data_IF_792851387454
#
_entry.id   IF_792851387454
#
_cell.length_a   1.000
_cell.length_b   1.000
_cell.length_c   1.000
_cell.angle_alpha   90.00
_cell.angle_beta   90.00
_cell.angle_gamma   90.00
#
_symmetry.space_group_name_H-M   'P 1'
#
loop_
_entity.id
_entity.type
_entity.pdbx_description
1 polymer ?
#
# COMPACT_ATOMS: atom_id res chain seq x y z
N UNK A 1 6.83 -8.23 -20.79
CA UNK A 1 8.41 -8.68 -20.24
C UNK A 1 8.07 -8.92 -18.71
N UNK A 2 8.72 -10.27 -18.08
CA UNK A 2 8.67 -10.70 -16.78
C UNK A 2 9.07 -9.29 -15.82
N UNK A 3 8.06 -8.74 -14.95
CA UNK A 3 8.30 -7.73 -13.94
C UNK A 3 9.50 -8.59 -13.32
N UNK A 4 11.09 -8.30 -13.43
CA UNK A 4 12.44 -8.83 -12.80
C UNK A 4 12.07 -8.55 -11.55
N UNK A 5 11.37 -9.28 -10.26
CA UNK A 5 11.94 -9.23 -9.20
C UNK A 5 13.35 -9.75 -9.27
N UNK A 6 13.96 -8.46 -9.17
CA UNK A 6 15.62 -8.89 -9.30
C UNK A 6 15.48 -9.85 -7.70
N UNK A 7 15.77 -11.25 -7.86
CA UNK A 7 15.60 -11.87 -7.24
C UNK A 7 17.13 -11.69 -6.49
N UNK A 8 17.19 -11.84 -5.32
CA UNK A 8 18.33 -11.53 -4.30
C UNK A 8 19.61 -12.49 -4.74
N UNK A 9 19.38 -13.52 -5.23
CA UNK A 9 20.81 -13.76 -6.04
C UNK A 9 21.81 -13.17 -6.79
N UNK A 10 20.94 -12.25 -7.14
CA UNK A 10 21.25 -11.63 -9.23
C UNK A 10 21.92 -10.30 -8.64
N UNK A 11 21.30 -9.91 -6.77
CA UNK A 11 21.99 -8.30 -6.66
C UNK A 11 23.65 -8.74 -6.26
N UNK A 12 25.21 -8.63 -7.05
CA UNK A 12 25.72 -8.51 -6.52
C UNK A 12 25.93 -7.09 -5.55
N UNK A 13 26.58 -7.32 -4.16
CA UNK A 13 26.45 -6.41 -3.49
C UNK A 13 27.56 -5.31 -4.04
N UNK A 14 27.50 -4.43 -5.04
CA UNK A 14 28.29 -3.54 -5.30
C UNK A 14 28.39 -2.56 -4.49
N UNK A 15 28.23 -2.34 -3.18
CA UNK A 15 28.01 -1.59 -2.46
C UNK A 15 27.17 -1.97 -0.81
N UNK A 16 27.45 -1.93 0.19
CA UNK A 16 26.30 -2.22 1.10
C UNK A 16 26.13 -0.82 2.13
N UNK A 17 25.90 -1.10 3.44
CA UNK A 17 25.44 -0.54 4.34
C UNK A 17 26.19 1.60 3.94
N UNK A 18 27.52 1.38 3.97
CA UNK A 18 28.24 2.89 4.23
C UNK A 18 27.60 3.59 2.84
N UNK A 19 27.29 2.86 1.20
CA UNK A 19 27.07 3.69 0.67
C UNK A 19 25.84 3.75 0.14
N UNK A 20 24.58 2.65 0.71
CA UNK A 20 23.47 2.44 0.61
C UNK A 20 22.69 3.99 1.34
N UNK A 21 22.98 4.32 2.71
CA UNK A 21 22.80 4.93 3.61
C UNK A 21 23.27 6.69 3.28
N UNK A 22 24.63 7.14 2.72
CA UNK A 22 25.31 7.63 2.18
C UNK A 22 24.20 8.36 0.88
N UNK A 23 23.87 7.38 -0.06
CA UNK A 23 22.89 7.57 -0.82
C UNK A 23 21.82 7.92 -0.59
N UNK A 24 20.78 7.62 0.31
CA UNK A 24 19.59 7.79 0.52
C UNK A 24 19.60 9.51 1.19
N UNK A 25 20.38 9.64 1.98
CA UNK A 25 20.70 10.91 2.77
C UNK A 25 21.26 11.76 1.52
N UNK A 26 22.19 11.62 0.90
CA UNK A 26 22.41 12.72 -0.61
C UNK A 26 20.75 12.91 -0.96
N UNK A 27 20.07 11.80 -1.59
CA UNK A 27 19.08 12.17 -2.60
C UNK A 27 18.03 12.74 -1.40
N UNK A 28 17.43 12.36 -0.34
CA UNK A 28 16.36 13.43 0.16
C UNK A 28 16.89 14.85 0.29
N UNK A 29 18.46 15.61 1.12
CA UNK A 29 18.91 16.27 1.26
C UNK A 29 19.33 17.00 -0.04
N UNK A 30 19.87 16.79 -0.75
CA UNK A 30 20.50 17.41 -1.53
C UNK A 30 19.67 17.56 -3.26
N UNK A 31 19.06 16.20 -3.49
CA UNK A 31 18.39 16.77 -4.30
C UNK A 31 17.13 16.46 -4.27
N UNK A 32 16.22 16.26 -3.30
CA UNK A 32 14.97 16.56 -3.08
C UNK A 32 15.15 17.71 -2.26
N UNK A 33 16.02 18.48 -1.82
CA UNK A 33 16.47 19.56 -0.79
C UNK A 33 15.38 19.56 0.50
N UNK A 34 14.85 18.19 0.70
CA UNK A 34 14.48 17.84 2.03
C UNK A 34 15.19 18.68 2.99
N UNK A 35 14.83 19.73 4.27
CA UNK A 35 15.48 20.10 5.44
C UNK A 35 15.92 18.76 5.54
N UNK A 36 17.38 18.42 6.38
CA UNK A 36 17.38 17.73 7.09
C UNK A 36 16.93 17.73 8.78
N UNK A 37 17.15 18.79 9.32
CA UNK A 37 15.80 19.06 10.80
C UNK A 37 14.09 18.59 10.54
N UNK A 38 13.82 17.94 9.15
CA UNK A 38 12.62 17.52 8.80
C UNK A 38 12.85 16.01 8.87
N UNK A 39 13.77 15.23 9.18
CA UNK A 39 14.34 14.00 8.70
C UNK A 39 14.83 13.28 10.38
N UNK A 40 14.03 12.06 10.21
CA UNK A 40 14.59 11.52 11.82
C UNK A 40 15.05 9.75 10.98
N UNK A 41 15.85 9.34 11.30
CA UNK A 41 16.74 8.10 11.53
C UNK A 41 16.29 7.42 12.56
N UNK A 42 15.85 5.85 12.21
CA UNK A 42 15.99 4.70 12.76
C UNK A 42 16.77 3.82 12.46
N UNK A 43 17.08 3.41 13.26
CA UNK A 43 18.81 1.55 13.11
C UNK A 43 18.06 0.07 14.18
N UNK A 44 18.01 -0.30 13.46
CA UNK A 44 18.38 -1.96 14.59
C UNK A 44 18.93 -1.53 15.81
N UNK A 45 18.69 -1.68 17.35
CA UNK A 45 19.23 -1.47 18.09
C UNK A 45 20.85 -1.98 18.70
N UNK A 46 20.89 -3.44 17.58
CA UNK A 46 22.09 -3.92 17.89
C UNK A 46 22.96 -3.78 16.71
N UNK A 47 22.64 -2.68 15.52
CA UNK A 47 23.58 -2.29 14.44
C UNK A 47 24.59 -1.28 14.70
N UNK A 48 25.42 -1.21 15.38
CA UNK A 48 26.53 0.23 16.15
C UNK A 48 26.76 -0.09 14.61
N UNK A 49 26.54 -0.17 13.80
CA UNK A 49 27.86 -0.18 12.35
C UNK A 49 27.13 1.15 11.10
N UNK A 50 25.61 0.73 11.05
CA UNK A 50 24.75 1.65 10.45
C UNK A 50 24.67 3.51 11.85
N UNK A 51 24.39 2.85 12.66
CA UNK A 51 23.95 4.01 13.87
C UNK A 51 25.59 4.99 13.58
N UNK A 52 26.76 4.68 13.77
CA UNK A 52 28.12 4.98 13.85
C UNK A 52 28.49 5.95 12.32
N UNK A 53 27.77 5.02 10.80
CA UNK A 53 27.67 5.86 9.47
C UNK A 53 26.21 6.79 9.54
N UNK A 54 25.45 6.67 10.36
CA UNK A 54 25.03 7.88 10.44
C UNK A 54 25.07 8.86 11.59
N UNK A 55 25.48 8.66 12.46
CA UNK A 55 26.12 9.72 13.22
C UNK A 55 27.08 10.68 13.04
N UNK A 56 28.57 9.84 12.68
CA UNK A 56 29.92 9.84 12.70
C UNK A 56 30.07 10.76 11.34
N UNK A 57 29.51 9.79 10.62
CA UNK A 57 29.60 10.46 9.10
C UNK A 57 28.64 10.90 7.90
N UNK A 58 27.64 10.90 8.37
CA UNK A 58 26.54 11.52 7.58
C UNK A 58 26.07 12.76 8.84
N UNK A 59 26.42 12.40 9.78
CA UNK A 59 26.23 13.82 10.83
C UNK A 59 24.85 14.27 11.04
N UNK A 60 23.87 12.70 10.96
CA UNK A 60 22.40 13.00 11.59
C UNK A 60 22.59 13.86 13.22
N UNK A 61 21.59 14.70 13.16
CA UNK A 61 21.57 15.59 14.87
C UNK A 61 21.29 14.09 15.53
N UNK A 62 21.57 13.74 16.59
CA UNK A 62 21.55 12.80 17.86
C UNK A 62 20.39 12.73 18.44
N UNK A 63 19.61 14.07 18.50
CA UNK A 63 18.32 14.24 18.70
C UNK A 63 17.30 13.78 18.15
N UNK A 64 17.94 13.53 16.38
CA UNK A 64 16.86 13.16 15.40
C UNK A 64 17.14 11.66 15.06
N UNK A 65 17.01 10.80 16.02
CA UNK A 65 17.72 9.44 15.93
C UNK A 65 17.07 8.47 16.99
N UNK A 66 17.12 7.38 16.88
CA UNK A 66 16.57 6.03 17.72
C UNK A 66 16.76 4.80 17.52
N UNK A 67 17.28 4.12 18.36
CA UNK A 67 17.50 2.84 18.07
C UNK A 67 16.19 2.24 18.42
N UNK A 68 15.60 1.50 17.61
CA UNK A 68 14.72 0.55 17.63
C UNK A 68 14.78 -1.22 17.53
N UNK A 69 13.57 -1.50 18.49
CA UNK A 69 14.33 -3.08 18.66
C UNK A 69 13.42 -4.14 17.37
N UNK A 70 13.94 -5.41 17.29
CA UNK A 70 13.28 -6.58 16.57
C UNK A 70 12.00 -5.77 15.68
N UNK A 71 11.08 -5.79 16.30
CA UNK A 71 9.58 -5.25 15.68
C UNK A 71 9.60 -3.98 14.66
N UNK A 72 10.70 -2.97 14.87
CA UNK A 72 9.96 -1.80 14.11
C UNK A 72 11.24 -1.92 12.81
N UNK A 73 12.70 -2.01 13.29
CA UNK A 73 13.80 -2.36 12.61
C UNK A 73 14.67 -3.62 12.48
N UNK A 74 14.01 -4.57 11.93
CA UNK A 74 14.73 -5.97 11.58
C UNK A 74 13.74 -6.44 10.40
N UNK A 75 14.14 -6.59 9.66
CA UNK A 75 13.14 -6.96 8.32
C UNK A 75 13.55 -8.28 8.14
N UNK A 76 12.21 -9.22 7.65
CA UNK A 76 12.11 -10.91 7.22
C UNK A 76 11.34 -10.79 6.30
N UNK A 77 12.14 -11.33 5.38
CA UNK A 77 11.21 -12.04 3.94
C UNK A 77 9.92 -12.94 4.51
N UNK A 78 9.93 -13.49 5.13
CA UNK A 78 8.95 -14.76 5.92
C UNK A 78 9.44 -15.10 7.68
N UNK A 79 8.73 -16.22 7.49
CA UNK A 79 9.09 -17.03 9.01
C UNK A 79 10.52 -17.27 8.66
N UNK A 80 10.98 -17.95 7.57
CA UNK A 80 11.98 -18.66 6.92
C UNK A 80 12.80 -17.11 5.62
N UNK A 81 14.29 -17.93 5.55
CA UNK A 81 14.64 -17.10 4.00
C UNK A 81 15.64 -15.38 5.17
N UNK A 82 15.60 -14.95 4.14
CA UNK A 82 16.98 -13.92 3.90
C UNK A 82 16.38 -12.60 5.05
N UNK A 83 17.08 -12.14 5.99
CA UNK A 83 16.26 -11.27 6.87
C UNK A 83 17.83 -10.37 7.54
N UNK A 84 17.01 -8.99 8.14
CA UNK A 84 18.62 -8.35 8.46
C UNK A 84 18.30 -7.16 9.25
N UNK A 85 18.75 -5.92 9.74
CA UNK A 85 18.83 -5.30 10.16
C UNK A 85 18.11 -4.26 9.63
N UNK A 86 17.36 -2.87 9.37
CA UNK A 86 17.25 -2.13 8.81
C UNK A 86 17.37 -0.68 9.39
N UNK A 87 17.72 0.27 8.64
CA UNK A 87 17.60 1.76 8.70
C UNK A 87 16.33 2.34 8.04
N UNK A 88 15.17 3.02 8.87
CA UNK A 88 14.67 3.84 8.18
C UNK A 88 14.17 5.17 8.18
N UNK A 89 14.07 6.34 7.31
CA UNK A 89 13.99 7.75 7.19
C UNK A 89 12.77 7.76 7.54
N UNK A 90 12.27 8.74 8.71
CA UNK A 90 11.22 9.15 8.70
C UNK A 90 10.83 11.11 8.03
N UNK A 91 9.93 11.26 7.81
CA UNK A 91 10.00 12.57 7.44
C UNK A 91 8.85 13.17 8.75
N UNK A 92 8.91 14.40 9.46
CA UNK A 92 8.45 14.77 10.59
C UNK A 92 7.42 15.84 10.04
N UNK A 93 6.08 15.89 9.63
CA UNK A 93 5.32 16.54 9.30
C UNK A 93 5.05 18.21 10.59
N UNK A 94 5.49 18.14 11.55
CA UNK A 94 6.20 18.83 12.42
C UNK A 94 4.69 19.17 13.58
N UNK A 95 4.89 19.91 14.87
CA UNK A 95 4.21 19.95 16.06
C UNK A 95 2.73 20.08 15.79
N UNK A 96 2.18 20.30 14.35
CA UNK A 96 0.52 20.81 14.63
C UNK A 96 -0.11 18.90 13.88
N UNK A 97 0.75 18.11 13.79
CA UNK A 97 0.08 16.98 13.51
C UNK A 97 0.38 16.01 14.84
N UNK A 98 -0.72 15.15 15.05
CA UNK A 98 -0.39 14.78 16.31
C UNK A 98 0.15 12.92 16.18
N UNK A 99 1.56 13.00 17.10
CA UNK A 99 2.18 11.89 17.33
C UNK A 99 3.87 12.19 17.55
N UNK A 100 4.19 11.31 17.96
CA UNK A 100 5.73 11.49 18.89
C UNK A 100 7.02 11.28 17.77
N UNK A 101 8.43 10.78 18.32
CA UNK A 101 9.04 10.29 17.24
C UNK A 101 9.28 9.00 17.16
N UNK A 102 9.85 7.92 16.10
CA UNK A 102 10.03 6.80 15.90
C UNK A 102 10.54 6.61 17.62
N UNK A 103 9.67 5.00 18.12
CA UNK A 103 10.66 4.62 19.50
C UNK A 103 10.00 5.17 20.18
N UNK A 104 8.87 6.32 20.20
CA UNK A 104 8.27 6.81 21.52
C UNK A 104 6.84 6.25 22.00
N UNK A 105 6.24 6.39 23.06
CA UNK A 105 4.67 5.45 23.18
C UNK A 105 4.24 6.05 22.03
N UNK A 106 4.15 7.58 21.78
CA UNK A 106 3.59 8.06 20.52
C UNK A 106 3.52 7.94 19.23
N UNK A 107 4.39 7.24 18.84
CA UNK A 107 4.96 7.01 17.83
C UNK A 107 3.42 6.26 16.57
N UNK A 108 2.99 5.90 16.73
CA UNK A 108 1.65 5.39 16.13
C UNK A 108 0.64 7.02 15.65
N UNK A 109 1.06 7.78 15.69
CA UNK A 109 0.54 9.31 15.43
C UNK A 109 1.21 9.28 13.47
N UNK A 110 0.45 10.24 12.96
CA UNK A 110 0.28 10.66 11.50
C UNK A 110 1.43 11.56 11.86
N UNK A 111 2.15 12.53 12.55
CA UNK A 111 3.25 13.29 12.89
C UNK A 111 4.85 13.00 11.67
N UNK A 112 5.16 11.41 11.96
CA UNK A 112 6.52 11.24 11.64
C UNK A 112 5.88 9.63 10.59
N UNK A 113 5.86 10.08 9.41
CA UNK A 113 5.84 9.37 8.57
C UNK A 113 6.76 8.40 7.60
N UNK A 114 7.42 7.00 8.10
CA UNK A 114 8.41 6.67 7.20
C UNK A 114 8.42 7.10 5.77
N UNK A 115 9.46 7.49 5.10
CA UNK A 115 9.73 7.82 3.63
C UNK A 115 10.33 6.62 3.21
N UNK A 116 11.16 6.14 3.99
CA UNK A 116 12.15 5.18 3.20
C UNK A 116 12.76 4.39 4.12
N UNK A 117 12.99 2.75 3.82
CA UNK A 117 13.59 1.92 4.37
C UNK A 117 15.14 1.15 3.68
N UNK A 118 16.17 1.21 3.92
CA UNK A 118 16.78 0.23 4.12
C UNK A 118 16.90 -1.02 4.73
N UNK A 119 16.91 -2.27 3.52
CA UNK A 119 17.32 -3.16 4.72
C UNK A 119 18.81 -3.63 4.43
N UNK A 120 19.52 -4.23 5.45
CA UNK A 120 20.70 -4.43 4.75
C UNK A 120 20.40 -6.48 5.80
N UNK A 121 20.46 -7.21 4.35
CA UNK A 121 20.20 -8.76 4.44
C UNK A 121 21.33 -9.37 4.54
N UNK A 122 21.61 -9.63 5.49
CA UNK A 122 23.17 -10.24 6.21
C UNK A 122 22.91 -12.07 6.87
N UNK A 123 21.80 -12.15 6.77
CA UNK A 123 21.55 -12.96 7.37
C UNK A 123 20.25 -14.30 6.94
N UNK A 124 20.63 -15.64 6.93
CA UNK A 124 19.23 -16.48 6.75
C UNK A 124 18.76 -17.00 7.84
N UNK A 125 17.40 -16.84 8.01
CA UNK A 125 16.50 -17.70 8.51
C UNK A 125 16.45 -18.79 8.91
N UNK A 126 16.44 -20.08 9.14
CA UNK A 126 16.11 -21.09 9.05
C UNK A 126 14.69 -21.42 10.05
N UNK A 127 13.89 -22.81 9.53
CA UNK A 127 12.86 -22.85 10.62
C UNK A 127 12.87 -23.54 11.82
N UNK A 128 14.05 -23.35 12.48
CA UNK A 128 14.11 -22.89 13.72
C UNK A 128 14.27 -21.79 14.37
N UNK A 129 14.67 -20.84 13.69
CA UNK A 129 14.40 -19.12 14.32
C UNK A 129 15.88 -18.77 14.13
N UNK A 130 17.01 -20.20 13.78
CA UNK A 130 18.00 -19.67 13.60
C UNK A 130 18.95 -18.84 12.81
N UNK A 131 19.53 -18.10 13.07
CA UNK A 131 20.43 -16.80 12.10
C UNK A 131 21.82 -17.18 11.43
N UNK A 132 21.72 -17.54 10.39
CA UNK A 132 23.26 -18.22 10.04
C UNK A 132 23.71 -16.66 8.62
N UNK A 133 25.07 -16.18 8.89
CA UNK A 133 25.41 -15.25 8.05
C UNK A 133 24.84 -15.67 6.58
N UNK A 134 24.59 -14.70 5.76
CA UNK A 134 24.47 -14.71 4.05
C UNK A 134 25.83 -14.49 3.88
N UNK A 135 26.58 -15.80 2.71
CA UNK A 135 27.18 -16.14 2.10
C UNK A 135 27.55 -14.40 1.14
N UNK A 136 27.01 -13.19 0.93
CA UNK A 136 26.82 -12.77 0.22
C UNK A 136 25.84 -11.34 0.48
N UNK A 137 25.95 -10.44 2.14
CA UNK A 137 25.09 -9.23 2.08
C UNK A 137 24.74 -8.86 0.75
N UNK A 138 23.74 -8.18 1.15
CA UNK A 138 22.99 -7.27 0.29
C UNK A 138 21.97 -5.88 0.25
N UNK A 139 21.97 -5.23 0.06
CA UNK A 139 20.83 -4.18 0.09
C UNK A 139 19.55 -4.64 -0.50
N UNK A 140 18.19 -4.53 0.08
CA UNK A 140 17.12 -4.15 -0.34
C UNK A 140 16.43 -2.95 0.01
N UNK A 141 15.53 -2.20 -0.80
CA UNK A 141 15.56 -0.76 -0.35
C UNK A 141 13.87 -0.31 -0.60
N UNK A 142 13.01 0.43 -0.22
CA UNK A 142 11.48 0.67 -0.23
C UNK A 142 11.49 1.99 0.06
N UNK A 143 11.20 2.69 -0.93
CA UNK A 143 10.42 4.02 -1.13
C UNK A 143 9.28 4.34 -1.58
N UNK A 144 8.70 4.70 -0.40
CA UNK A 144 7.00 4.76 -0.33
C UNK A 144 7.07 6.24 -1.63
N UNK A 145 6.36 5.85 -2.43
CA UNK A 145 6.16 6.73 -3.96
C UNK A 145 5.46 7.72 -3.33
N UNK A 146 4.04 7.48 -2.81
CA UNK A 146 2.84 7.95 -2.41
C UNK A 146 3.50 8.83 -1.07
N UNK A 147 4.29 8.75 -0.03
CA UNK A 147 4.24 8.79 1.06
C UNK A 147 5.62 10.15 0.47
N UNK A 148 6.36 10.14 -0.20
CA UNK A 148 7.58 11.01 -1.19
C UNK A 148 6.35 11.69 -1.28
N UNK A 149 5.70 11.51 -2.84
CA UNK A 149 5.05 12.67 -3.02
C UNK A 149 3.98 13.68 -2.54
N UNK A 150 3.58 13.03 -1.04
CA UNK A 150 3.19 13.96 -0.25
C UNK A 150 3.53 14.77 0.54
N UNK A 151 4.91 14.85 0.90
CA UNK A 151 6.06 15.46 0.87
C UNK A 151 6.53 16.62 0.50
N UNK A 152 6.84 16.20 -0.80
CA UNK A 152 6.93 17.35 -1.91
C UNK A 152 5.86 17.79 -2.17
N UNK A 153 4.54 17.61 -2.27
CA UNK A 153 3.36 18.20 -2.35
C UNK A 153 2.73 19.30 -1.24
N UNK A 154 3.94 19.01 -0.17
CA UNK A 154 3.46 19.64 1.49
C UNK A 154 1.84 19.51 2.22
N UNK A 155 1.59 17.96 1.34
CA UNK A 155 0.22 17.60 1.84
C UNK A 155 0.42 16.64 3.19
N UNK A 156 -0.44 15.98 4.07
CA UNK A 156 -0.26 14.73 5.04
C UNK A 156 -0.53 13.84 4.76
N UNK A 157 -1.79 13.75 3.41
CA UNK A 157 -2.34 12.18 3.49
C UNK A 157 -2.08 11.83 2.02
N UNK A 158 -1.25 10.48 1.97
CA UNK A 158 -1.29 10.09 0.44
C UNK A 158 -2.27 10.78 -0.31
N UNK A 159 -3.66 10.57 0.32
CA UNK A 159 -4.81 10.89 -0.76
C UNK A 159 -5.05 12.04 -0.82
N UNK A 160 -4.16 13.15 -0.46
CA UNK A 160 -4.06 14.59 -1.10
C UNK A 160 -3.11 14.96 -2.17
N UNK A 161 -2.47 14.39 -2.33
CA UNK A 161 -1.77 13.99 -3.60
C UNK A 161 -2.08 14.14 -4.92
N UNK A 162 -1.88 14.96 -6.13
CA UNK A 162 -2.34 15.50 -6.91
C UNK A 162 -2.96 14.22 -7.99
N UNK A 163 -2.13 12.96 -8.46
CA UNK A 163 -3.08 11.38 -8.72
C UNK A 163 -3.93 11.41 -7.98
N UNK A 164 -3.95 11.27 -6.77
CA UNK A 164 -5.41 10.37 -5.82
C UNK A 164 -6.06 11.74 -5.80
N UNK A 165 -5.90 12.88 -5.45
CA UNK A 165 -7.02 14.11 -5.54
C UNK A 165 -7.76 14.02 -6.94
N UNK A 166 -7.16 13.57 -8.13
CA UNK A 166 -8.01 14.03 -9.56
C UNK A 166 -8.89 12.46 -9.66
N UNK A 167 -8.17 10.98 -9.14
CA UNK A 167 -9.23 10.09 -9.13
C UNK A 167 -10.00 10.19 -8.36
N UNK A 168 -10.18 10.63 -7.00
CA UNK A 168 -11.41 10.97 -5.99
C UNK A 168 -12.31 11.47 -6.56
N UNK A 169 -11.47 12.99 -7.37
CA UNK A 169 -12.86 13.53 -7.69
C UNK A 169 -13.43 13.45 -9.27
N UNK A 170 -12.91 12.34 -9.79
CA UNK A 170 -13.36 11.19 -11.18
C UNK A 170 -14.45 10.70 -10.01
N UNK A 171 -14.20 9.72 -9.32
CA UNK A 171 -14.64 8.94 -8.73
C UNK A 171 -16.20 9.45 -8.56
N UNK A 172 -15.98 10.61 -7.44
CA UNK A 172 -16.72 11.28 -6.95
C UNK A 172 -17.89 12.26 -7.85
N UNK A 173 -17.42 12.46 -9.16
CA UNK A 173 -18.73 12.52 -10.30
C UNK A 173 -19.21 11.74 -11.05
N UNK A 174 -18.40 9.96 -11.21
CA UNK A 174 -19.24 9.11 -11.84
C UNK A 174 -20.17 8.69 -10.69
N UNK A 175 -19.93 8.85 -9.18
CA UNK A 175 -20.86 8.19 -8.58
C UNK A 175 -21.49 9.15 -7.79
N UNK A 176 -21.62 10.36 -8.31
CA UNK A 176 -22.57 11.71 -7.79
C UNK A 176 -22.34 11.91 -5.87
N UNK A 177 -21.36 11.24 -5.50
CA UNK A 177 -21.42 12.10 -4.52
C UNK A 177 -20.75 13.21 -4.01
N UNK A 178 -21.01 13.80 -2.93
CA UNK A 178 -21.17 15.04 -2.93
C UNK A 178 -19.76 15.59 -1.71
N UNK A 179 -19.72 14.35 -1.04
CA UNK A 179 -18.40 14.42 -0.04
C UNK A 179 -17.30 14.14 -0.66
N UNK A 180 -16.36 14.69 -1.32
CA UNK A 180 -15.17 14.39 -1.75
C UNK A 180 -14.08 13.76 -0.48
N UNK A 181 -14.38 13.80 0.65
CA UNK A 181 -13.36 13.40 2.13
C UNK A 181 -13.95 11.92 2.32
N UNK A 182 -15.06 11.32 1.75
CA UNK A 182 -15.14 10.62 1.57
C UNK A 182 -14.45 9.12 1.57
N UNK A 183 -14.50 8.39 2.72
CA UNK A 183 -13.53 7.50 3.00
C UNK A 183 -13.58 6.06 1.95
N UNK A 184 -14.94 6.33 1.23
CA UNK A 184 -15.16 5.31 0.06
C UNK A 184 -14.67 5.92 -0.98
N UNK A 185 -14.96 6.87 -1.43
CA UNK A 185 -13.79 7.46 -2.96
C UNK A 185 -12.60 7.23 -2.45
N UNK A 186 -11.87 7.01 -1.28
CA UNK A 186 -10.28 6.89 -1.51
C UNK A 186 -10.30 5.32 -1.76
N UNK A 187 -10.95 4.52 -1.08
CA UNK A 187 -10.95 2.75 -1.23
C UNK A 187 -11.42 2.77 -2.93
N UNK A 188 -12.02 3.48 -3.85
CA UNK A 188 -12.20 3.78 -5.15
C UNK A 188 -11.17 4.21 -5.78
N UNK A 189 -10.60 5.35 -5.81
CA UNK A 189 -9.42 5.55 -6.43
C UNK A 189 -8.31 4.67 -5.61
N UNK A 190 -7.91 3.86 -5.00
CA UNK A 190 -6.94 2.66 -4.70
C UNK A 190 -7.05 2.13 -5.32
N UNK A 191 -8.27 1.37 -5.35
CA UNK A 191 -8.41 0.12 -6.40
C UNK A 191 -8.82 -0.32 -7.56
N UNK A 192 -9.27 1.54 -8.41
CA UNK A 192 -9.20 1.54 -9.75
C UNK A 192 -7.23 1.22 -9.84
N UNK A 193 -6.45 1.76 -9.44
CA UNK A 193 -5.58 1.78 -9.96
C UNK A 193 -4.44 0.22 -9.31
N UNK A 194 -4.86 -0.49 -8.61
CA UNK A 194 -4.38 -1.52 -8.32
C UNK A 194 -5.25 -2.99 -8.93
N UNK A 195 -6.04 -2.30 -9.22
CA UNK A 195 -7.31 -3.90 -10.76
C UNK A 195 -6.59 -3.39 -11.70
N UNK A 196 -6.54 -2.67 -12.36
CA UNK A 196 -6.00 -1.80 -13.51
C UNK A 196 -4.90 -2.59 -14.25
N UNK A 197 -3.48 -2.33 -13.02
CA UNK A 197 -2.20 -3.01 -13.44
C UNK A 197 -2.64 -4.08 -13.37
N UNK A 198 -2.87 -4.48 -12.01
CA UNK A 198 -3.21 -6.50 -12.13
C UNK A 198 -3.29 -6.81 -13.29
N UNK A 199 -4.68 -6.41 -14.43
CA UNK A 199 -4.97 -6.95 -15.72
C UNK A 199 -4.05 -6.40 -16.40
N UNK A 200 -4.01 -5.09 -16.57
CA UNK A 200 -2.45 -4.95 -17.41
C UNK A 200 -1.09 -6.18 -17.41
N UNK A 201 -0.62 -6.89 -16.33
CA UNK A 201 -0.14 -7.54 -15.77
C UNK A 201 -0.35 -9.28 -16.38
N UNK A 202 -1.60 -9.23 -17.17
CA UNK A 202 -2.22 -10.33 -17.40
C UNK A 202 -3.36 -11.38 -16.05
N UNK A 203 -3.32 -10.82 -15.08
CA UNK A 203 -4.32 -11.38 -13.76
C UNK A 203 -5.59 -10.96 -14.61
N UNK A 204 -6.76 -12.06 -14.59
CA UNK A 204 -7.90 -12.02 -14.91
C UNK A 204 -9.18 -12.26 -13.72
N UNK A 205 -9.77 -11.83 -13.14
CA UNK A 205 -11.09 -12.55 -12.01
C UNK A 205 -11.09 -13.56 -11.85
N UNK A 206 -11.53 -14.16 -11.01
CA UNK A 206 -11.15 -15.67 -10.76
C UNK A 206 -11.45 -15.70 -9.74
N UNK A 207 -11.82 -17.43 -9.17
CA UNK A 207 -12.56 -17.94 -8.06
C UNK A 207 -11.50 -18.47 -7.02
N UNK A 208 -10.07 -18.73 -7.63
CA UNK A 208 -8.72 -19.07 -7.15
C UNK A 208 -7.39 -18.19 -7.41
N UNK A 209 -6.43 -18.37 -6.49
CA UNK A 209 -5.25 -17.49 -6.61
C UNK A 209 -5.29 -16.08 -6.43
N UNK A 210 -4.16 -15.15 -7.86
CA UNK A 210 -4.23 -14.33 -7.60
C UNK A 210 -5.90 -13.40 -8.32
N UNK A 211 -6.08 -14.04 -9.27
CA UNK A 211 -7.57 -14.08 -9.83
C UNK A 211 -8.89 -13.73 -8.64
N UNK A 212 -8.46 -14.73 -7.63
CA UNK A 212 -9.47 -14.55 -6.75
C UNK A 212 -9.24 -13.05 -5.65
N UNK A 213 -8.32 -12.87 -5.37
CA UNK A 213 -7.97 -11.05 -5.29
C UNK A 213 -8.34 -10.36 -5.92
N UNK A 214 -8.12 -10.52 -6.81
CA UNK A 214 -8.82 -9.22 -7.68
C UNK A 214 -9.41 -9.08 -7.99
N UNK A 215 -10.66 -9.87 -8.00
CA UNK A 215 -12.13 -10.01 -7.82
C UNK A 215 -12.66 -9.33 -6.50
N UNK A 216 -12.05 -9.87 -5.28
CA UNK A 216 -12.16 -9.17 -3.94
C UNK A 216 -12.23 -7.37 -4.04
N UNK A 217 -10.92 -7.27 -4.80
CA UNK A 217 -10.52 -5.74 -4.82
C UNK A 217 -11.65 -4.92 -5.68
N UNK A 218 -11.81 -5.61 -6.67
CA UNK A 218 -13.34 -5.18 -7.92
C UNK A 218 -14.35 -4.71 -7.17
N UNK A 219 -14.75 -6.07 -6.16
CA UNK A 219 -15.91 -5.98 -6.35
C UNK A 219 -15.75 -5.23 -4.74
N UNK A 220 -15.16 -4.70 -3.65
CA UNK A 220 -14.81 -3.79 -2.90
C UNK A 220 -15.38 -2.55 -3.32
N UNK A 221 -14.66 -2.15 -4.60
CA UNK A 221 -14.94 -0.70 -4.75
C UNK A 221 -16.18 -0.93 -5.03
N UNK A 222 -16.88 -1.47 -5.97
CA UNK A 222 -18.20 -1.50 -6.40
C UNK A 222 -19.08 -1.39 -5.66
N UNK A 223 -19.04 -2.11 -4.25
CA UNK A 223 -19.67 -2.17 -3.07
C UNK A 223 -19.88 -1.05 -1.99
N UNK A 224 -18.20 0.00 -2.74
CA UNK A 224 -18.53 1.26 -1.67
C UNK A 224 -18.88 2.32 -2.58
N UNK A 225 -18.78 2.70 -4.33
CA UNK A 225 -19.66 2.97 -4.97
C UNK A 225 -21.54 2.92 -4.72
N UNK A 226 -21.79 1.31 -4.31
CA UNK A 226 -23.16 1.37 -3.85
C UNK A 226 -23.74 2.33 -2.57
N UNK A 227 -22.62 2.65 -1.67
CA UNK A 227 -22.56 2.94 -0.27
C UNK A 227 -23.10 4.61 -0.62
N UNK A 228 -22.45 4.93 -1.51
CA UNK A 228 -22.24 6.50 -1.99
C UNK A 228 -23.48 6.53 -3.09
N UNK A 229 -24.85 5.30 -3.04
CA UNK A 229 -26.38 5.58 -3.82
C UNK A 229 -26.01 5.13 -5.37
N UNK A 230 -24.47 5.01 -6.00
CA UNK A 230 -24.48 4.41 -7.75
C UNK A 230 -24.76 2.83 -7.49
N UNK A 231 -25.91 2.99 -8.28
CA UNK A 231 -26.34 1.69 -9.06
C UNK A 231 -25.84 1.05 -10.15
N UNK A 232 -25.39 1.82 -11.29
CA UNK A 232 -25.18 1.54 -12.59
C UNK A 232 -23.72 1.38 -12.63
N UNK A 233 -23.34 0.35 -13.38
CA UNK A 233 -21.86 -0.12 -13.24
C UNK A 233 -21.02 1.31 -13.76
N UNK A 234 -20.05 1.84 -13.13
CA UNK A 234 -19.41 2.57 -13.04
C UNK A 234 -17.52 2.96 -12.75
N UNK A 235 -17.44 1.34 -11.97
CA UNK A 235 -16.08 1.61 -11.99
C UNK A 235 -14.93 1.27 -12.96
N UNK A 236 -15.48 0.63 -13.70
CA UNK A 236 -14.58 0.30 -15.13
C UNK A 236 -14.38 1.73 -16.06
N UNK A 237 -14.94 2.60 -15.73
CA UNK A 237 -15.06 4.07 -16.40
C UNK A 237 -13.65 5.06 -15.65
N UNK A 238 -13.41 4.57 -14.64
CA UNK A 238 -12.25 5.27 -14.07
C UNK A 238 -10.96 4.97 -14.56
N UNK A 239 -11.39 3.77 -15.44
CA UNK A 239 -9.65 3.71 -16.70
C UNK A 239 -9.58 4.85 -17.03
N UNK A 240 -10.02 5.36 -17.80
CA UNK A 240 -10.06 6.47 -18.68
C UNK A 240 -9.11 7.53 -17.95
N UNK A 241 -9.52 8.56 -16.50
CA UNK A 241 -8.71 9.21 -16.04
C UNK A 241 -7.72 8.74 -15.53
N UNK A 242 -7.66 7.34 -14.87
CA UNK A 242 -6.53 6.58 -14.42
C UNK A 242 -5.48 6.54 -15.97
N UNK A 243 -5.60 6.06 -16.87
CA UNK A 243 -4.94 6.32 -17.93
C UNK A 243 -4.12 7.83 -18.22
N UNK A 244 -5.35 8.94 -18.53
CA UNK A 244 -4.44 10.29 -18.48
C UNK A 244 -4.21 10.78 -17.16
N UNK A 245 -3.83 9.94 -16.13
CA UNK A 245 -3.01 10.32 -14.55
C UNK A 245 -1.41 10.00 -15.05
N UNK A 246 -1.52 8.28 -14.81
CA UNK A 246 -0.25 7.46 -14.97
C UNK A 246 -0.04 6.72 -16.60
N UNK A 247 -0.84 7.60 -17.51
CA UNK A 247 0.27 6.72 -18.97
C UNK A 247 1.37 7.13 -19.42
N UNK A 248 1.78 8.29 -18.72
CA UNK A 248 2.76 9.21 -19.35
C UNK A 248 3.94 8.36 -19.07
N UNK A 249 3.86 7.61 -17.52
CA UNK A 249 5.37 7.03 -17.01
C UNK A 249 4.81 5.38 -17.56
N UNK A 250 3.69 5.07 -17.29
CA UNK A 250 3.23 3.29 -17.43
C UNK A 250 2.57 3.54 -19.17
N UNK A 251 3.46 3.65 -20.23
CA UNK A 251 2.81 3.58 -21.45
C UNK A 251 1.68 2.53 -21.68
N UNK A 252 2.35 1.60 -20.80
CA UNK A 252 1.27 0.05 -21.29
C UNK A 252 -0.49 -0.20 -21.03
N UNK A 253 -0.22 1.10 -20.04
CA UNK A 253 -1.99 1.40 -19.21
C UNK A 253 -2.54 1.93 -20.27
N UNK A 254 -2.19 3.07 -20.80
CA UNK A 254 -3.14 3.26 -22.28
C UNK A 254 -3.07 2.53 -23.36
N UNK A 255 -2.70 1.45 -23.35
CA UNK A 255 -2.53 0.39 -24.76
C UNK A 255 -3.43 -0.15 -24.43
N UNK A 256 -3.69 -0.88 -23.15
CA UNK A 256 -4.62 -1.87 -22.70
C UNK A 256 -5.97 -1.20 -22.08
N UNK A 257 -5.94 0.00 -22.14
CA UNK A 257 -7.15 0.68 -21.84
C UNK A 257 -8.87 -0.02 -21.68
N UNK A 258 -8.95 -0.28 -23.07
CA UNK A 258 -10.84 -0.98 -23.59
C UNK A 258 -10.26 -2.25 -22.55
N UNK A 259 -9.27 -3.11 -22.72
CA UNK A 259 -8.86 -4.27 -22.40
C UNK A 259 -9.72 -4.48 -21.40
N UNK A 260 -8.63 -3.31 -20.19
CA UNK A 260 -8.99 -2.92 -18.87
C UNK A 260 -10.48 -2.80 -18.52
N UNK A 261 -10.88 -1.57 -18.76
CA UNK A 261 -12.27 -1.73 -18.91
C UNK A 261 -13.09 -2.40 -19.41
N UNK A 262 -13.11 -2.94 -20.43
CA UNK A 262 -14.32 -4.85 -20.68
C UNK A 262 -14.18 -5.76 -19.46
N UNK A 263 -13.26 -6.04 -19.45
CA UNK A 263 -12.89 -7.02 -17.92
C UNK A 263 -13.40 -6.53 -16.88
N UNK A 264 -13.01 -4.55 -16.23
CA UNK A 264 -13.98 -4.29 -15.04
C UNK A 264 -15.05 -4.48 -15.19
N UNK A 265 -15.84 -3.97 -16.54
CA UNK A 265 -16.98 -4.25 -16.67
C UNK A 265 -17.66 -5.33 -16.60
N UNK A 266 -17.34 -6.34 -17.32
CA UNK A 266 -17.66 -8.00 -17.21
C UNK A 266 -18.09 -8.19 -15.79
N UNK A 267 -16.96 -7.76 -14.82
CA UNK A 267 -17.06 -8.32 -13.57
C UNK A 267 -17.80 -7.33 -12.46
N UNK A 268 -18.06 -6.34 -13.07
CA UNK A 268 -19.34 -5.15 -12.33
C UNK A 268 -21.16 -5.69 -12.63
N UNK A 269 -20.80 -6.16 -13.85
CA UNK A 269 -22.28 -6.44 -14.08
C UNK A 269 -22.71 -8.07 -13.64
N UNK A 270 -21.65 -8.86 -13.53
CA UNK A 270 -21.76 -10.52 -12.73
C UNK A 270 -21.84 -9.85 -11.03
N UNK A 271 -21.38 -8.72 -10.82
CA UNK A 271 -21.22 -8.48 -9.52
C UNK A 271 -22.91 -7.81 -8.94
N UNK A 272 -23.11 -6.89 -9.97
CA UNK A 272 -24.35 -6.42 -9.54
C UNK A 272 -26.01 -7.23 -9.77
N UNK A 273 -25.72 -8.14 -9.92
CA UNK A 273 -26.82 -9.81 -10.43
C UNK A 273 -26.31 -10.59 -9.07
N UNK A 274 -25.29 -10.33 -8.66
CA UNK A 274 -25.11 -11.04 -7.30
C UNK A 274 -25.62 -9.97 -5.72
N UNK A 275 -25.54 -8.87 -5.93
CA UNK A 275 -25.94 -7.85 -5.12
C UNK A 275 -27.14 -8.09 -4.87
N UNK A 276 -27.62 -7.96 -6.22
CA UNK A 276 -29.41 -7.62 -6.05
C UNK A 276 -30.07 -8.64 -5.62
N UNK A 277 -29.34 -10.05 -5.62
CA UNK A 277 -29.79 -11.73 -5.49
C UNK A 277 -29.95 -11.63 -4.11
N UNK A 278 -28.60 -11.25 -3.54
CA UNK A 278 -27.94 -11.30 -2.03
C UNK A 278 -28.39 -10.22 -1.27
N UNK A 279 -28.79 -9.54 -1.38
CA UNK A 279 -30.24 -8.47 -0.79
C UNK A 279 -31.34 -8.88 -0.65
N UNK A 280 -31.72 -9.46 -1.93
CA UNK A 280 -33.50 -10.32 -1.52
C UNK A 280 -33.15 -11.36 -0.34
N UNK A 281 -32.20 -11.90 -0.73
CA UNK A 281 -32.19 -12.99 0.38
C UNK A 281 -32.16 -12.62 1.97
N UNK A 282 -31.18 -11.32 1.51
CA UNK A 282 -30.82 -10.69 3.33
C UNK A 282 -32.41 -10.34 3.86
N UNK A 283 -32.67 -9.44 3.33
CA UNK A 283 -34.24 -8.61 3.22
C UNK A 283 -35.37 -9.82 3.63
N UNK A 284 -35.69 -10.56 3.09
CA UNK A 284 -36.07 -11.67 3.10
C UNK A 284 -35.72 -13.15 4.57
N UNK A 285 -34.53 -12.94 5.11
CA UNK A 285 -34.28 -13.56 6.70
C UNK A 285 -34.27 -12.42 7.51
N UNK A 286 -33.92 -10.70 7.31
CA UNK A 286 -34.34 -9.72 8.41
C UNK A 286 -35.93 -10.09 8.70
N UNK A 287 -36.68 -9.63 7.67
CA UNK A 287 -38.07 -9.79 7.98
C UNK A 287 -38.61 -11.18 8.68
N UNK A 288 -37.93 -12.47 8.73
CA UNK A 288 -38.23 -13.37 9.62
C UNK A 288 -37.38 -13.65 10.91
N UNK A 289 -36.71 -12.08 11.42
CA UNK A 289 -35.90 -12.42 12.43
C UNK A 289 -36.64 -12.03 13.57
N UNK A 290 -36.59 -13.06 14.76
CA UNK A 290 -37.45 -12.49 16.25
C UNK A 290 -35.84 -12.01 17.14
N UNK A 291 -35.44 -10.83 16.44
CA UNK A 291 -34.55 -10.52 17.03
C UNK A 291 -32.98 -9.49 16.66
N UNK A 292 -32.28 -9.40 16.85
CA UNK A 292 -31.53 -8.49 16.38
C UNK A 292 -29.89 -9.56 15.47
N UNK A 293 -29.53 -11.04 15.50
CA UNK A 293 -28.98 -11.50 15.24
C UNK A 293 -29.25 -12.63 13.79
N UNK A 294 -28.73 -12.72 12.99
CA UNK A 294 -28.95 -13.21 11.63
C UNK A 294 -28.04 -14.62 11.85
N UNK A 295 -29.37 -15.58 11.27
CA UNK A 295 -28.32 -16.99 11.76
C UNK A 295 -27.46 -17.05 10.68
N UNK A 296 -26.34 -17.55 11.58
CA UNK A 296 -24.82 -17.97 10.56
C UNK A 296 -24.98 -18.96 9.22
N UNK A 297 -25.88 -19.49 9.51
CA UNK A 297 -26.54 -20.21 7.93
C UNK A 297 -26.35 -19.65 6.61
N UNK A 298 -27.42 -18.16 6.89
CA UNK A 298 -27.69 -17.45 5.78
C UNK A 298 -26.26 -16.82 5.57
N UNK A 299 -25.72 -16.39 6.56
CA UNK A 299 -24.20 -15.26 5.92
C UNK A 299 -23.37 -16.25 5.26
N UNK A 300 -23.28 -17.61 5.85
CA UNK A 300 -22.63 -18.40 5.46
C UNK A 300 -23.02 -18.88 4.06
N UNK A 301 -24.47 -18.96 3.57
CA UNK A 301 -24.97 -19.06 2.56
C UNK A 301 -24.81 -18.03 1.47
N UNK A 302 -25.18 -17.06 2.32
CA UNK A 302 -24.40 -15.47 1.07
C UNK A 302 -23.46 -15.64 0.29
N UNK A 303 -22.61 -15.82 1.43
CA UNK A 303 -20.73 -15.38 1.05
C UNK A 303 -20.52 -17.11 0.77
N UNK A 304 -21.02 -17.95 0.79
CA UNK A 304 -20.20 -19.04 0.03
C UNK A 304 -20.73 -19.78 -1.13
N UNK A 305 -22.28 -19.22 -1.64
CA UNK A 305 -22.84 -19.78 -2.71
C UNK A 305 -23.05 -18.57 -3.25
N UNK A 306 -23.60 -17.30 -2.84
CA UNK A 306 -23.67 -15.81 -3.72
C UNK A 306 -22.55 -15.08 -3.73
N UNK A 307 -21.36 -15.23 -3.05
CA UNK A 307 -20.59 -14.53 -3.14
C UNK A 307 -20.44 -12.93 -2.85
N UNK A 308 -21.61 -13.02 -1.66
CA UNK A 308 -21.80 -11.97 -1.31
C UNK A 308 -21.15 -11.23 -0.26
N UNK A 309 -20.41 -10.29 0.20
CA UNK A 309 -19.48 -9.96 0.99
C UNK A 309 -20.24 -9.74 2.46
N UNK A 310 -19.50 -10.41 3.58
CA UNK A 310 -19.34 -10.45 4.90
C UNK A 310 -19.45 -9.20 5.52
N UNK A 311 -18.84 -8.44 4.71
CA UNK A 311 -18.79 -6.95 5.73
C UNK A 311 -19.95 -5.73 4.98
N UNK A 312 -20.67 -6.05 3.96
CA UNK A 312 -22.04 -5.33 3.69
C UNK A 312 -23.08 -5.94 4.91
#
# INVERSE_FOLDING_TARGET
TPLYTLSLHDALPIYFKHNAIRYAWEYLTEVLAIPPERLWVTVFQDDDEAAAIWLDEVGVDPNRFSRCGEKDNFWAMGDTGPCGPCSEIFYDHGPEVPGGPPGSPEADGDRYIEIWNLVFMQFDRDPSGKLSPLPKPSVDTGMGLERLAAVMQGVHSNYEIDLFARLIAASAELTGAPDRDSKALRVIADHIRSAAFLIVDGVTPGNEGRGYVLRRIIRRAIRHGYQLGQQEPFFHRLVVPLAAEMGAAFPELPKAQERVAHVLKLEEERFAETLEQGLRILDQAVAGLSGDVIPGETVFKLYDTYGFPVDL
#
